data_IF_691130271278
#
_entry.id   IF_691130271278
#
_cell.length_a   1.000
_cell.length_b   1.000
_cell.length_c   1.000
_cell.angle_alpha   90.00
_cell.angle_beta   90.00
_cell.angle_gamma   90.00
#
_symmetry.space_group_name_H-M   'P 1'
#
loop_
_entity.id
_entity.type
_entity.pdbx_description
1 polymer ?
#
# COMPACT_ATOMS: atom_id res chain seq x y z
N UNK A 1 5.26 25.06 -10.72
CA UNK A 1 4.48 26.32 -11.19
C UNK A 1 4.27 26.75 -9.49
N UNK A 2 3.49 26.33 -8.97
CA UNK A 2 2.91 26.41 -7.39
C UNK A 2 3.87 26.96 -6.45
N UNK A 3 4.94 26.02 -6.38
CA UNK A 3 6.34 26.02 -5.54
C UNK A 3 7.65 26.71 -6.21
N UNK A 4 7.54 27.29 -7.90
CA UNK A 4 8.77 28.07 -7.99
C UNK A 4 10.05 27.02 -7.80
N UNK A 5 9.34 25.84 -7.66
CA UNK A 5 10.60 24.15 -7.69
C UNK A 5 10.94 23.61 -8.66
N UNK A 6 12.01 23.20 -10.00
CA UNK A 6 11.84 22.60 -10.85
C UNK A 6 11.80 21.03 -10.01
N UNK A 7 11.38 20.20 -10.72
CA UNK A 7 11.13 19.36 -10.26
C UNK A 7 11.78 18.21 -11.43
N UNK A 8 12.34 17.09 -11.26
CA UNK A 8 13.19 16.27 -12.06
C UNK A 8 12.32 14.68 -12.23
N UNK A 9 11.46 14.15 -12.98
CA UNK A 9 10.95 13.08 -12.47
C UNK A 9 11.85 12.36 -12.05
N UNK A 10 12.02 11.29 -11.41
CA UNK A 10 13.25 9.72 -11.28
C UNK A 10 12.03 8.77 -11.44
N UNK A 11 12.24 7.77 -12.55
CA UNK A 11 11.53 6.63 -13.36
C UNK A 11 12.53 5.62 -13.24
N UNK A 12 11.67 4.87 -12.26
CA UNK A 12 11.99 3.37 -11.65
C UNK A 12 11.02 2.26 -11.89
N UNK A 13 11.30 1.12 -12.60
CA UNK A 13 10.93 0.00 -12.76
C UNK A 13 9.87 -1.60 -11.92
N UNK A 14 10.93 -1.25 -10.34
CA UNK A 14 10.75 -1.90 -9.55
C UNK A 14 10.31 -1.37 -8.17
N UNK A 15 9.83 -1.74 -6.76
CA UNK A 15 9.87 -1.27 -5.67
C UNK A 15 11.30 -1.37 -4.78
N UNK A 16 12.08 -2.57 -5.31
CA UNK A 16 13.63 -2.70 -5.42
C UNK A 16 14.43 -1.38 -5.39
N UNK A 17 14.31 -0.88 -6.43
CA UNK A 17 15.13 0.30 -7.22
C UNK A 17 14.64 1.28 -6.69
N UNK A 18 13.47 1.70 -6.34
CA UNK A 18 12.81 3.26 -5.81
C UNK A 18 13.04 3.44 -4.31
N UNK A 19 13.09 1.42 -3.46
CA UNK A 19 13.95 1.41 -1.90
C UNK A 19 15.55 1.88 -2.24
N UNK A 20 15.80 1.35 -3.47
CA UNK A 20 17.50 1.66 -3.18
C UNK A 20 17.57 2.98 -3.99
N UNK A 21 16.92 3.68 -4.59
CA UNK A 21 17.20 5.27 -4.93
C UNK A 21 16.97 5.86 -3.90
N UNK A 22 15.81 5.73 -2.87
CA UNK A 22 15.89 6.28 -1.80
C UNK A 22 17.27 6.32 -0.39
N UNK A 23 17.47 5.20 -0.61
CA UNK A 23 18.85 4.81 0.39
C UNK A 23 19.70 5.22 0.08
N UNK A 24 19.69 5.75 -1.70
CA UNK A 24 21.01 6.59 -1.75
C UNK A 24 21.07 8.09 -1.72
N UNK A 25 20.04 8.37 -1.23
CA UNK A 25 19.19 9.81 -0.98
C UNK A 25 18.70 10.72 -2.59
N UNK A 26 18.51 10.15 -3.80
CA UNK A 26 18.48 10.23 -5.08
C UNK A 26 16.95 10.78 -5.26
N UNK A 27 16.41 10.71 -3.95
CA UNK A 27 15.11 11.20 -4.11
C UNK A 27 14.55 11.81 -3.33
N UNK A 28 14.25 13.16 -3.17
CA UNK A 28 14.00 13.94 -2.61
C UNK A 28 12.35 14.30 -2.20
N UNK A 29 11.70 13.80 -2.72
CA UNK A 29 9.93 13.62 -2.22
C UNK A 29 9.58 12.06 -3.05
N UNK A 30 8.82 11.46 -2.68
CA UNK A 30 8.11 10.19 -3.45
C UNK A 30 6.61 9.99 -2.73
N UNK A 31 5.67 9.83 -3.67
CA UNK A 31 4.38 8.84 -3.09
C UNK A 31 4.48 7.08 -2.91
N UNK A 32 4.84 6.86 -1.44
CA UNK A 32 4.44 5.86 -1.60
C UNK A 32 3.47 5.04 -1.00
N UNK A 33 3.61 3.63 -1.14
CA UNK A 33 2.59 3.07 -0.25
C UNK A 33 3.00 2.48 0.65
N UNK A 34 1.67 2.39 1.28
CA UNK A 34 2.28 2.35 3.45
C UNK A 34 3.48 1.38 3.81
N UNK A 35 3.35 0.71 3.26
CA UNK A 35 4.97 -0.47 3.44
C UNK A 35 6.12 0.10 3.42
N UNK A 36 6.22 0.33 1.95
CA UNK A 36 7.04 1.34 2.04
C UNK A 36 7.81 2.64 2.58
N UNK A 37 6.96 3.48 2.79
CA UNK A 37 6.73 4.38 3.38
C UNK A 37 6.85 3.98 5.21
N UNK A 38 6.37 2.94 5.40
CA UNK A 38 6.59 2.85 6.71
C UNK A 38 8.43 2.40 6.99
N UNK A 39 8.95 1.31 6.05
CA UNK A 39 10.28 1.67 5.98
C UNK A 39 11.36 2.31 5.68
N UNK A 40 10.82 3.07 5.18
CA UNK A 40 11.88 4.59 4.47
C UNK A 40 11.62 5.65 5.69
N UNK A 41 10.59 5.33 6.97
CA UNK A 41 10.32 5.96 8.00
C UNK A 41 11.21 5.55 8.73
N UNK A 42 11.02 4.41 9.30
CA UNK A 42 11.62 3.38 10.14
C UNK A 42 13.07 3.72 9.80
N UNK A 43 13.65 3.58 8.92
CA UNK A 43 15.26 3.77 8.32
C UNK A 43 15.85 5.56 8.36
N UNK A 44 14.97 6.20 9.12
CA UNK A 44 15.08 7.20 9.10
C UNK A 44 15.40 8.02 7.71
N UNK A 45 14.99 8.03 6.45
CA UNK A 45 15.52 8.57 5.31
C UNK A 45 14.48 9.33 4.87
N UNK A 46 12.76 9.05 5.63
CA UNK A 46 11.90 10.12 5.01
C UNK A 46 11.06 10.33 5.81
N UNK A 47 9.84 11.56 5.99
CA UNK A 47 9.12 11.91 6.49
C UNK A 47 7.88 12.23 5.71
N UNK A 48 6.48 11.66 6.45
CA UNK A 48 5.45 11.96 6.27
C UNK A 48 4.88 13.60 5.73
N UNK A 49 4.91 14.25 4.65
CA UNK A 49 3.99 15.19 5.08
C UNK A 49 2.90 15.67 4.34
N UNK A 50 2.02 14.93 3.12
CA UNK A 50 0.60 14.39 3.32
C UNK A 50 0.23 13.12 3.26
N UNK A 51 -0.74 12.80 2.78
CA UNK A 51 -1.97 11.79 2.10
C UNK A 51 -2.83 12.20 1.46
N UNK A 52 -2.95 10.99 0.53
CA UNK A 52 -4.27 10.89 -0.29
C UNK A 52 -5.23 10.93 0.57
N UNK A 53 -6.35 11.90 0.47
CA UNK A 53 -7.77 12.58 1.40
C UNK A 53 -8.96 11.41 0.46
N UNK A 54 -9.41 10.97 1.41
CA UNK A 54 -10.34 9.73 1.20
C UNK A 54 -11.93 10.17 1.20
N UNK A 55 -12.52 9.54 0.46
CA UNK A 55 -13.72 10.44 1.08
C UNK A 55 -14.35 9.81 2.51
N UNK A 56 -15.16 10.35 3.00
CA UNK A 56 -15.96 9.01 4.36
C UNK A 56 -17.09 8.67 3.88
N UNK A 57 -16.63 7.33 4.07
CA UNK A 57 -17.40 6.18 3.34
C UNK A 57 -16.85 4.82 3.44
N UNK A 58 -17.63 3.79 2.78
CA UNK A 58 -17.06 2.47 2.19
C UNK A 58 -15.68 3.22 1.01
N UNK A 59 -14.57 2.01 1.43
CA UNK A 59 -13.20 2.05 0.77
C UNK A 59 -13.34 2.33 -0.36
N UNK A 60 -13.11 3.46 -1.47
CA UNK A 60 -13.08 3.39 -2.91
C UNK A 60 -11.44 2.58 -3.26
N UNK A 61 -10.64 2.47 -2.39
CA UNK A 61 -9.57 0.99 -2.48
C UNK A 61 -9.68 -0.26 -1.83
N UNK A 62 -10.15 -0.94 -2.28
CA UNK A 62 -9.85 -2.57 -1.51
C UNK A 62 -9.27 -3.30 -2.47
N UNK A 63 -8.47 -3.84 -1.55
CA UNK A 63 -7.53 -5.13 -1.99
C UNK A 63 -9.30 -6.40 -2.38
N UNK A 64 -8.57 -7.33 -3.74
CA UNK A 64 -10.00 -8.30 -4.19
C UNK A 64 -8.89 -9.31 -4.76
N UNK A 65 -9.40 -10.71 -4.24
CA UNK A 65 -9.41 -11.58 -5.34
C UNK A 65 -9.92 -11.83 -6.04
N UNK A 66 -9.85 -11.66 -7.61
CA UNK A 66 -9.83 -12.34 -8.57
C UNK A 66 -9.87 -13.49 -9.11
N UNK A 67 -10.69 -14.60 -10.24
CA UNK A 67 -10.83 -15.64 -10.58
C UNK A 67 -11.73 -15.63 -11.61
N UNK A 68 -10.93 -16.50 -12.58
CA UNK A 68 -12.04 -16.67 -13.96
C UNK A 68 -13.75 -16.92 -13.78
N UNK A 69 -14.76 -16.73 -14.36
CA UNK A 69 -15.95 -16.95 -14.51
C UNK A 69 -16.36 -18.80 -14.72
N UNK A 70 -15.39 -19.26 -15.26
CA UNK A 70 -15.23 -20.25 -15.91
C UNK A 70 -14.39 -21.44 -15.22
N UNK A 71 -13.86 -20.81 -14.35
CA UNK A 71 -12.94 -21.69 -13.52
C UNK A 71 -13.97 -22.47 -12.69
N UNK A 72 -12.55 -23.71 -12.38
CA UNK A 72 -13.62 -24.46 -11.25
C UNK A 72 -13.59 -24.21 -9.80
N UNK A 73 -12.39 -23.42 -9.57
CA UNK A 73 -12.61 -22.39 -8.34
C UNK A 73 -13.78 -21.31 -8.28
N UNK A 74 -14.85 -22.14 -7.28
CA UNK A 74 -15.74 -21.10 -7.71
C UNK A 74 -16.10 -20.08 -6.57
N UNK A 75 -15.40 -20.30 -5.35
CA UNK A 75 -15.95 -19.22 -4.89
C UNK A 75 -14.35 -19.17 -3.33
N UNK A 76 -14.68 -18.19 -2.46
CA UNK A 76 -13.83 -18.33 -1.20
C UNK A 76 -13.53 -19.42 -0.75
N UNK A 77 -14.52 -20.14 0.08
CA UNK A 77 -14.34 -21.00 0.66
C UNK A 77 -13.67 -22.03 0.04
N UNK A 78 -14.14 -22.74 -1.36
CA UNK A 78 -13.07 -23.49 -1.76
C UNK A 78 -11.65 -23.28 -2.24
N UNK A 79 -11.36 -22.53 -1.86
CA UNK A 79 -9.76 -21.65 -2.24
C UNK A 79 -9.07 -22.20 -0.96
N UNK A 80 -9.60 -21.64 0.02
CA UNK A 80 -9.33 -21.08 1.69
C UNK A 80 -9.37 -23.00 1.98
N UNK A 81 -10.06 -23.98 1.46
CA UNK A 81 -10.10 -25.29 2.30
C UNK A 81 -9.14 -26.23 1.18
N UNK A 82 -8.43 -26.22 -0.09
CA UNK A 82 -7.50 -26.60 -0.96
C UNK A 82 -6.68 -24.94 -1.85
N UNK A 83 -6.20 -24.59 -0.58
CA UNK A 83 -4.72 -23.46 -1.37
C UNK A 83 -3.91 -24.32 -2.42
N UNK A 84 -3.49 -25.03 -1.86
CA UNK A 84 -2.40 -26.39 -2.82
C UNK A 84 -2.86 -26.64 -4.22
N UNK A 85 -4.23 -26.67 -4.22
CA UNK A 85 -4.33 -26.87 -5.72
C UNK A 85 -4.69 -25.83 -6.43
N UNK A 86 -4.41 -24.69 -6.43
CA UNK A 86 -4.36 -23.34 -7.35
C UNK A 86 -3.23 -22.68 -7.23
N UNK A 87 -2.90 -22.05 -8.98
CA UNK A 87 -1.78 -21.55 -8.96
C UNK A 87 -2.20 -20.04 -8.81
N UNK A 88 -1.41 -19.29 -7.34
CA UNK A 88 -1.70 -17.97 -6.93
C UNK A 88 -0.93 -16.92 -7.76
N UNK A 89 -1.91 -15.64 -8.47
CA UNK A 89 -0.76 -14.58 -8.98
C UNK A 89 -1.02 -13.15 -8.03
N UNK A 90 -0.07 -12.56 -7.94
CA UNK A 90 0.00 -11.72 -6.76
C UNK A 90 1.10 -10.68 -7.02
N UNK A 91 0.81 -9.38 -6.33
CA UNK A 91 1.59 -8.24 -6.54
C UNK A 91 3.48 -8.72 -5.64
N UNK A 92 4.07 -7.59 -5.49
CA UNK A 92 5.66 -8.10 -4.95
C UNK A 92 5.25 -7.85 -3.37
N UNK A 93 5.58 -8.27 -2.03
CA UNK A 93 6.03 -8.00 -0.71
C UNK A 93 5.44 -6.72 -0.29
N UNK A 94 5.90 -5.45 -1.22
CA UNK A 94 5.71 -4.24 -1.07
C UNK A 94 4.11 -4.05 -1.58
N UNK A 95 3.20 -4.31 -2.08
CA UNK A 95 2.47 -3.97 -2.28
C UNK A 95 1.31 -4.36 -1.59
N UNK A 96 0.46 -3.26 -1.05
CA UNK A 96 -0.20 -3.30 -0.13
C UNK A 96 -1.64 -4.11 -0.20
N UNK A 97 -2.04 -3.87 -1.77
CA UNK A 97 -3.45 -4.71 -2.41
C UNK A 97 -3.01 -5.96 -2.87
N UNK A 98 -1.70 -5.48 -3.73
CA UNK A 98 -1.16 -7.20 -4.10
C UNK A 98 -0.71 -8.31 -3.22
N UNK A 99 -0.60 -7.81 -1.94
CA UNK A 99 0.49 -8.85 -1.12
C UNK A 99 -0.21 -8.60 0.61
N UNK A 100 0.28 -7.36 1.03
CA UNK A 100 0.26 -7.20 2.54
C UNK A 100 -1.30 -7.46 2.85
N UNK A 101 -2.30 -6.66 2.67
CA UNK A 101 -3.43 -6.72 3.42
C UNK A 101 -4.51 -7.94 3.17
N UNK A 102 -4.10 -8.78 1.57
CA UNK A 102 -4.54 -10.10 1.72
C UNK A 102 -3.77 -11.41 2.30
N UNK A 103 -2.85 -11.20 2.99
CA UNK A 103 -1.98 -12.14 3.37
C UNK A 103 -2.65 -11.71 4.63
N UNK A 104 -2.66 -10.02 5.55
CA UNK A 104 -3.15 -10.00 7.08
C UNK A 104 -4.55 -10.03 7.05
N UNK A 105 -5.08 -9.83 6.28
CA UNK A 105 -6.72 -10.14 6.50
C UNK A 105 -7.52 -11.12 5.72
N UNK A 106 -7.06 -11.78 5.44
CA UNK A 106 -7.66 -13.15 4.63
C UNK A 106 -6.36 -13.96 5.05
N UNK A 107 -5.38 -14.48 4.40
CA UNK A 107 -5.01 -16.18 3.97
C UNK A 107 -4.36 -15.94 6.00
N UNK A 108 -3.29 -15.60 6.09
CA UNK A 108 -2.93 -16.09 8.00
C UNK A 108 -3.98 -16.08 8.77
N UNK A 109 -5.21 -15.20 8.65
CA UNK A 109 -6.09 -15.99 9.67
C UNK A 109 -6.53 -17.07 9.51
N UNK A 110 -7.01 -17.71 8.34
CA UNK A 110 -7.01 -19.00 8.00
C UNK A 110 -6.08 -19.50 7.71
N UNK A 111 -4.99 -19.46 8.56
CA UNK A 111 -3.99 -20.51 8.61
C UNK A 111 -3.26 -20.47 7.32
N UNK A 112 -3.33 -20.16 6.09
CA UNK A 112 -2.27 -19.36 5.21
C UNK A 112 -1.47 -18.94 4.99
N UNK A 113 -0.28 -19.37 4.26
CA UNK A 113 0.88 -18.25 3.96
C UNK A 113 1.13 -18.33 2.39
N UNK A 114 0.45 -17.44 1.70
CA UNK A 114 0.68 -17.60 0.31
C UNK A 114 1.84 -17.62 -0.45
N UNK A 115 3.05 -17.39 0.62
CA UNK A 115 4.38 -17.98 0.28
C UNK A 115 4.32 -19.15 -0.29
N UNK A 116 3.47 -20.45 1.07
CA UNK A 116 4.20 -21.86 1.13
C UNK A 116 3.05 -22.52 0.48
N UNK A 117 1.72 -22.13 0.40
CA UNK A 117 0.94 -22.52 0.81
C UNK A 117 -0.15 -23.21 -0.92
N UNK A 118 0.17 -22.04 -1.76
CA UNK A 118 -0.34 -22.71 -3.05
C UNK A 118 0.37 -23.35 -3.75
N UNK A 119 -0.04 -24.16 -4.89
CA UNK A 119 0.57 -25.00 -5.47
C UNK A 119 1.78 -24.28 -6.47
N UNK A 120 1.84 -22.80 -6.52
CA UNK A 120 3.09 -22.37 -7.28
C UNK A 120 2.42 -20.76 -7.00
N UNK A 121 3.23 -19.56 -7.10
CA UNK A 121 3.31 -17.94 -6.95
C UNK A 121 3.91 -17.63 -7.89
N UNK A 122 3.00 -16.75 -9.31
CA UNK A 122 3.19 -15.96 -9.78
C UNK A 122 3.44 -14.70 -9.58
N UNK A 123 4.17 -13.79 -9.69
CA UNK A 123 4.63 -12.37 -9.20
C UNK A 123 4.43 -11.48 -10.33
N UNK A 124 3.61 -10.72 -9.99
CA UNK A 124 3.36 -9.26 -10.97
C UNK A 124 2.80 -8.09 -10.84
N UNK A 125 3.06 -7.29 -11.79
CA UNK A 125 1.80 -5.82 -11.37
C UNK A 125 0.46 -6.58 -11.61
N UNK A 126 -0.29 -5.78 -11.20
CA UNK A 126 -2.26 -6.00 -11.31
C UNK A 126 -2.45 -6.23 -12.24
N UNK A 127 -1.81 -5.59 -13.65
CA UNK A 127 -2.07 -5.79 -15.03
C UNK A 127 -1.68 -7.32 -15.04
N UNK A 128 -0.49 -7.57 -14.91
CA UNK A 128 0.08 -8.96 -15.49
C UNK A 128 -0.75 -9.66 -14.64
N UNK A 129 -1.24 -9.61 -12.91
CA UNK A 129 -1.81 -10.65 -12.48
C UNK A 129 -3.21 -10.97 -12.55
N UNK A 130 -3.48 -9.91 -13.02
CA UNK A 130 -5.26 -9.86 -13.52
C UNK A 130 -5.03 -10.80 -15.30
N UNK A 131 -4.37 -9.89 -16.03
CA UNK A 131 -3.74 -11.26 -17.44
C UNK A 131 -3.86 -12.65 -17.20
N UNK A 132 -2.95 -12.77 -15.89
CA UNK A 132 -2.46 -14.57 -15.24
C UNK A 132 -3.81 -15.04 -15.35
N UNK A 133 -4.86 -14.85 -14.55
CA UNK A 133 -6.14 -15.33 -14.76
C UNK A 133 -6.49 -15.06 -15.33
N UNK A 134 -6.96 -14.09 -16.45
CA UNK A 134 -8.00 -13.82 -17.63
C UNK A 134 -7.66 -14.95 -18.60
N UNK A 135 -5.64 -15.43 -18.93
CA UNK A 135 -5.87 -16.24 -19.65
C UNK A 135 -5.40 -18.14 -19.33
N UNK A 136 -5.54 -18.24 -18.14
CA UNK A 136 -5.99 -19.39 -17.53
C UNK A 136 -4.13 -19.89 -17.02
N UNK A 137 -3.56 -19.14 -17.06
CA UNK A 137 -2.04 -19.60 -16.15
C UNK A 137 -1.99 -19.17 -14.60
N UNK A 138 -2.99 -18.24 -14.21
CA UNK A 138 -3.03 -19.10 -12.86
C UNK A 138 -4.34 -18.80 -12.89
N UNK A 139 -5.02 -19.45 -11.31
CA UNK A 139 -6.20 -19.71 -11.19
C UNK A 139 -6.78 -18.89 -10.31
N UNK A 140 -5.98 -17.74 -9.38
CA UNK A 140 -6.67 -16.40 -8.69
C UNK A 140 -5.75 -15.48 -8.60
N UNK A 141 -5.98 -14.71 -8.48
CA UNK A 141 -5.23 -12.96 -8.54
C UNK A 141 -5.43 -12.13 -7.56
N UNK A 142 -4.74 -11.51 -6.73
CA UNK A 142 -4.83 -10.32 -5.94
C UNK A 142 -4.85 -9.11 -7.25
N UNK A 143 -5.53 -8.09 -6.39
CA UNK A 143 -6.11 -7.20 -6.97
C UNK A 143 -6.14 -6.31 -6.64
N UNK A 144 -6.87 -4.61 -6.70
CA UNK A 144 -7.46 -3.29 -6.16
C UNK A 144 -8.77 -3.66 -7.09
N UNK A 145 -9.61 -2.59 -6.25
CA UNK A 145 -10.96 -2.00 -7.10
C UNK A 145 -10.44 -1.06 -8.45
N UNK A 146 -9.53 -0.07 -8.05
CA UNK A 146 -9.14 0.85 -8.98
C UNK A 146 -8.17 0.02 -10.47
N UNK A 147 -7.74 -0.93 -9.84
CA UNK A 147 -6.63 -1.49 -11.11
C UNK A 147 -7.61 -2.13 -11.81
N UNK A 148 -8.68 -2.52 -11.46
CA UNK A 148 -9.51 -3.67 -12.02
C UNK A 148 -10.39 -2.59 -12.79
N UNK A 149 -10.76 -1.70 -12.46
CA UNK A 149 -11.38 -1.03 -13.23
C UNK A 149 -10.44 -0.51 -14.30
N UNK A 150 -9.47 -0.29 -14.11
CA UNK A 150 -8.31 0.32 -15.35
C UNK A 150 -8.26 -0.47 -16.22
N UNK A 151 -8.13 -1.85 -15.33
CA UNK A 151 -7.92 -3.12 -16.44
C UNK A 151 -9.14 -3.46 -17.37
N UNK A 152 -10.35 -3.08 -16.78
CA UNK A 152 -11.17 -3.05 -17.61
C UNK A 152 -11.46 -2.51 -18.97
N UNK A 153 -11.13 -1.38 -18.67
CA UNK A 153 -11.06 0.05 -19.72
C UNK A 153 -9.54 -0.57 -20.94
N UNK A 154 -8.70 -0.93 -20.41
CA UNK A 154 -7.54 -1.15 -21.37
C UNK A 154 -7.92 -2.58 -22.18
N UNK A 155 -7.99 -3.75 -21.38
CA UNK A 155 -7.99 -4.91 -21.78
C UNK A 155 -10.31 -5.09 -21.34
N UNK A 156 -10.78 -5.08 -22.24
CA UNK A 156 -12.21 -5.17 -21.91
C UNK A 156 -12.99 -6.48 -22.33
N UNK A 157 -12.35 -7.70 -23.04
CA UNK A 157 -12.69 -8.97 -23.44
C UNK A 157 -11.87 -10.00 -22.11
N UNK A 158 -10.58 -9.74 -21.75
CA UNK A 158 -10.07 -9.99 -20.37
C UNK A 158 -11.01 -9.84 -19.17
N UNK A 159 -11.23 -8.69 -19.10
CA UNK A 159 -12.21 -8.30 -18.08
C UNK A 159 -13.63 -9.06 -17.74
N UNK A 160 -14.42 -9.15 -19.04
CA UNK A 160 -15.03 -9.67 -18.78
C UNK A 160 -15.09 -11.28 -18.20
N UNK A 161 -14.16 -12.03 -18.59
CA UNK A 161 -13.86 -13.36 -17.99
C UNK A 161 -13.52 -13.35 -16.30
N UNK A 162 -13.36 -12.25 -15.72
CA UNK A 162 -13.26 -11.85 -14.72
C UNK A 162 -14.45 -11.87 -13.62
N UNK A 163 -14.09 -12.56 -12.29
CA UNK A 163 -15.39 -12.28 -11.38
C UNK A 163 -14.15 -11.92 -10.08
N UNK A 164 -15.15 -11.28 -9.12
CA UNK A 164 -14.60 -11.09 -7.45
C UNK A 164 -15.41 -12.14 -6.60
N UNK A 165 -14.33 -12.44 -5.72
CA UNK A 165 -14.64 -13.68 -4.88
C UNK A 165 -14.74 -13.58 -3.66
N UNK A 166 -13.35 -12.12 -3.61
CA UNK A 166 -13.26 -11.59 -1.66
C UNK A 166 -12.97 -9.94 -1.93
N UNK A 167 -13.38 -9.25 -0.76
CA UNK A 167 -13.00 -7.98 -1.00
C UNK A 167 -12.31 -7.56 0.62
N UNK A 168 -11.24 -6.83 0.21
CA UNK A 168 -10.83 -6.33 1.62
C UNK A 168 -11.73 -5.21 2.68
N UNK A 169 -11.61 -4.91 3.97
CA UNK A 169 -11.70 -3.85 4.27
C UNK A 169 -11.08 -2.89 3.51
N UNK A 170 -11.04 -1.69 3.87
CA UNK A 170 -10.38 -0.29 3.45
C UNK A 170 -9.05 -0.94 3.60
N UNK A 171 -8.09 -0.78 2.72
CA UNK A 171 -6.59 -0.58 2.67
C UNK A 171 -6.16 1.14 3.24
N UNK A 172 -4.66 0.83 3.79
CA UNK A 172 -4.09 2.25 4.01
C UNK A 172 -4.21 3.44 2.66
N UNK A 173 -3.68 4.36 2.92
CA UNK A 173 -3.54 5.28 2.18
C UNK A 173 -2.59 5.11 1.67
N UNK A 174 -1.83 5.63 0.30
CA UNK A 174 -0.59 6.33 0.21
C UNK A 174 -0.55 7.44 0.83
N UNK A 175 0.97 7.81 0.99
CA UNK A 175 1.75 8.71 1.39
C UNK A 175 2.37 9.80 0.68
N UNK A 176 2.83 10.99 0.83
CA UNK A 176 3.82 11.50 0.28
C UNK A 176 4.67 11.89 1.55
N UNK A 177 5.85 11.75 0.94
CA UNK A 177 6.99 11.72 1.75
C UNK A 177 8.40 12.87 1.36
N UNK A 178 8.77 13.41 2.45
CA UNK A 178 9.95 13.53 1.78
C UNK A 178 11.14 13.66 2.34
N UNK A 179 12.70 13.93 1.79
CA UNK A 179 13.24 13.43 2.44
C UNK A 179 13.92 14.19 3.99
N UNK A 180 14.45 13.11 5.14
CA UNK A 180 14.35 13.27 6.37
C UNK A 180 15.22 14.63 6.87
N UNK A 181 15.80 15.05 6.01
CA UNK A 181 17.10 16.07 5.88
C UNK A 181 16.78 17.34 5.24
N UNK A 182 15.14 17.26 4.33
CA UNK A 182 14.67 18.51 4.01
C UNK A 182 14.41 19.73 4.67
N UNK A 183 14.92 20.97 4.65
CA UNK A 183 14.92 21.97 5.62
C UNK A 183 12.94 22.53 5.89
N UNK A 184 13.11 22.43 6.81
CA UNK A 184 12.05 22.53 7.61
C UNK A 184 10.66 23.69 6.49
N UNK A 185 11.34 24.98 6.13
CA UNK A 185 10.59 25.62 5.53
C UNK A 185 10.12 25.00 4.08
N UNK A 186 11.09 24.76 3.78
CA UNK A 186 10.85 23.99 2.11
C UNK A 186 9.64 22.93 2.12
N UNK A 187 9.82 22.09 3.02
CA UNK A 187 8.91 20.98 3.75
C UNK A 187 7.16 21.53 4.18
N UNK A 188 7.83 22.73 4.60
CA UNK A 188 6.23 23.57 5.07
C UNK A 188 5.42 24.03 3.63
N UNK A 189 6.09 24.65 2.20
CA UNK A 189 6.02 25.19 1.40
C UNK A 189 5.48 23.74 0.95
N UNK A 190 5.94 22.66 0.67
CA UNK A 190 5.63 21.72 -0.09
C UNK A 190 4.32 21.08 0.34
N UNK A 191 4.23 20.94 1.85
CA UNK A 191 2.85 20.42 2.42
C UNK A 191 1.57 21.07 1.98
N UNK A 192 1.63 22.80 2.05
CA UNK A 192 1.18 23.46 1.93
C UNK A 192 0.25 23.51 0.26
N UNK A 193 1.57 23.62 -0.87
CA UNK A 193 1.44 23.43 -1.65
C UNK A 193 0.53 22.13 -2.71
N UNK A 194 0.73 20.97 -1.64
CA UNK A 194 -0.22 19.51 -2.05
C UNK A 194 -1.47 20.03 -1.00
N UNK A 195 -1.33 20.25 -0.21
CA UNK A 195 -3.07 20.59 0.42
C UNK A 195 -3.98 21.83 -0.20
N UNK A 196 -3.51 22.86 -0.89
CA UNK A 196 -3.63 23.62 -1.28
C UNK A 196 -4.17 23.63 -3.04
N UNK A 197 -4.00 22.15 -3.03
CA UNK A 197 -3.85 21.75 -4.99
C UNK A 197 -5.50 21.47 -5.39
N UNK A 198 -6.32 22.29 -5.83
CA UNK A 198 -7.52 22.07 -6.52
C UNK A 198 -8.46 22.65 -5.41
N UNK A 199 -8.01 23.81 -4.68
CA UNK A 199 -8.94 24.73 -3.77
C UNK A 199 -9.71 25.24 -4.45
N UNK A 200 -8.77 26.33 -5.49
CA UNK A 200 -8.74 27.59 -5.62
C UNK A 200 -10.44 27.72 -6.52
N UNK A 201 -10.84 28.69 -6.91
CA UNK A 201 -12.07 28.78 -7.83
C UNK A 201 -11.48 29.04 -8.78
N UNK A 202 -12.34 28.62 -10.56
CA UNK A 202 -12.24 29.01 -11.89
C UNK A 202 -11.15 28.35 -12.45
N UNK A 203 -11.10 29.33 -13.66
CA UNK A 203 -10.45 27.84 -14.23
C UNK A 203 -8.94 26.95 -14.02
N UNK A 204 -8.24 27.94 -13.04
CA UNK A 204 -6.96 27.30 -12.65
C UNK A 204 -7.34 26.11 -11.74
N UNK A 205 -7.78 26.28 -10.69
CA UNK A 205 -8.87 25.40 -9.91
C UNK A 205 -9.51 24.17 -10.85
N UNK A 206 -9.86 24.42 -11.66
CA UNK A 206 -10.79 23.50 -12.71
C UNK A 206 -9.22 22.69 -13.43
N UNK A 207 -8.30 23.04 -14.10
CA UNK A 207 -7.05 22.43 -14.20
C UNK A 207 -6.69 21.85 -13.19
N UNK A 208 -6.03 22.17 -11.99
CA UNK A 208 -5.68 21.14 -11.20
C UNK A 208 -6.89 20.33 -10.49
N UNK A 209 -7.94 20.28 -10.61
CA UNK A 209 -9.04 19.19 -9.96
C UNK A 209 -8.96 18.08 -11.39
N UNK A 210 -8.59 18.64 -12.81
CA UNK A 210 -8.74 17.93 -13.72
C UNK A 210 -7.48 16.72 -13.29
N UNK A 211 -6.07 17.12 -12.82
CA UNK A 211 -5.00 16.79 -12.64
C UNK A 211 -5.48 15.61 -11.53
N UNK A 212 -6.09 16.19 -10.37
CA UNK A 212 -6.46 15.42 -9.03
C UNK A 212 -7.09 13.99 -9.76
N UNK A 213 -7.91 13.64 -10.17
CA UNK A 213 -9.04 13.21 -10.63
C UNK A 213 -8.21 12.58 -11.88
N UNK A 214 -7.46 12.37 -12.83
CA UNK A 214 -6.40 11.60 -13.18
C UNK A 214 -5.38 10.62 -12.37
N UNK A 215 -4.96 11.43 -11.55
CA UNK A 215 -4.41 11.09 -10.21
C UNK A 215 -4.71 10.38 -9.10
N UNK A 216 -5.79 9.87 -9.53
CA UNK A 216 -7.12 9.04 -8.63
C UNK A 216 -7.03 9.45 -7.21
N UNK A 217 -6.84 10.85 -6.86
CA UNK A 217 -6.50 11.34 -5.68
C UNK A 217 -7.71 12.92 -5.79
N UNK A 218 -8.69 12.33 -6.20
CA UNK A 218 -10.66 13.39 -6.55
C UNK A 218 -10.44 14.22 -5.69
N UNK A 219 -10.34 14.10 -4.37
CA UNK A 219 -10.41 14.77 -3.07
C UNK A 219 -8.91 15.75 -2.68
N UNK A 220 -8.20 15.67 -3.17
CA UNK A 220 -6.71 15.95 -2.91
C UNK A 220 -6.26 15.32 -1.91
N UNK A 221 -5.20 16.08 -1.16
CA UNK A 221 -4.66 15.91 -0.25
C UNK A 221 -4.89 16.40 1.50
N UNK A 222 -4.49 15.92 2.20
CA UNK A 222 -4.71 16.48 3.65
C UNK A 222 -2.98 15.98 3.94
N UNK A 223 -2.72 17.13 5.30
CA UNK A 223 -1.71 17.07 5.78
C UNK A 223 -1.65 16.12 6.55
N UNK A 224 -0.71 15.73 6.63
CA UNK A 224 -0.37 13.98 7.25
C UNK A 224 1.28 14.34 8.14
N UNK A 225 1.28 13.49 8.61
CA UNK A 225 2.95 12.99 9.58
C UNK A 225 3.07 11.52 10.05
N UNK A 226 4.55 11.16 10.00
CA UNK A 226 4.80 9.63 10.52
C UNK A 226 3.34 8.88 11.46
N UNK A 227 2.56 9.75 11.97
CA UNK A 227 1.28 8.68 12.66
C UNK A 227 0.64 8.24 11.29
N UNK A 228 0.60 8.83 10.15
CA UNK A 228 -0.60 8.60 9.15
C UNK A 228 -0.46 6.79 8.76
N UNK A 229 1.30 6.23 9.33
CA UNK A 229 1.85 4.74 8.72
C UNK A 229 1.07 3.89 9.91
N UNK A 230 0.40 4.69 10.68
CA UNK A 230 0.19 3.40 12.18
C UNK A 230 -1.01 2.36 11.73
N UNK A 231 -1.89 2.66 10.90
CA UNK A 231 -2.42 1.40 10.33
C UNK A 231 -1.68 0.33 9.33
N UNK A 232 -0.12 0.99 8.85
CA UNK A 232 0.51 -0.13 8.05
C UNK A 232 1.16 -1.11 8.95
N UNK A 233 1.70 -0.08 9.35
CA UNK A 233 2.52 -0.61 10.95
C UNK A 233 1.97 -2.16 11.57
N UNK A 234 0.62 -1.84 11.96
CA UNK A 234 -0.14 -2.75 12.51
C UNK A 234 -0.44 -3.81 11.33
N UNK A 235 -0.88 -3.73 10.48
CA UNK A 235 -0.83 -5.25 9.57
C UNK A 235 0.62 -5.97 9.43
N UNK A 236 1.67 -5.00 9.29
CA UNK A 236 3.28 -5.63 9.52
C UNK A 236 3.19 -6.43 10.75
N UNK A 237 2.10 -5.94 12.01
CA UNK A 237 2.96 -6.56 13.11
C UNK A 237 2.04 -7.51 13.48
N UNK A 238 0.94 -7.59 12.67
CA UNK A 238 -0.25 -8.62 12.42
C UNK A 238 0.36 -9.80 11.71
N UNK A 239 0.61 -9.79 10.50
CA UNK A 239 1.79 -10.74 9.45
C UNK A 239 2.46 -11.23 10.34
N UNK A 240 3.67 -10.31 11.25
CA UNK A 240 4.41 -10.85 11.67
C UNK A 240 4.22 -12.23 13.45
N UNK A 241 3.15 -11.73 13.46
CA UNK A 241 2.65 -12.34 14.94
C UNK A 241 2.21 -13.67 14.03
N UNK A 242 0.66 -13.39 13.15
CA UNK A 242 0.40 -15.00 12.92
C UNK A 242 1.19 -15.94 12.17
N UNK A 243 2.30 -15.34 11.40
CA UNK A 243 3.34 -16.31 11.03
C UNK A 243 3.90 -16.94 11.96
N UNK A 244 4.30 -16.41 13.25
CA UNK A 244 4.83 -16.83 14.09
C UNK A 244 3.79 -17.86 15.18
N UNK A 245 3.12 -17.41 15.09
CA UNK A 245 2.01 -18.30 15.85
C UNK A 245 1.55 -19.39 14.82
N UNK A 246 1.82 -19.37 13.86
CA UNK A 246 1.74 -20.57 12.91
C UNK A 246 2.51 -21.35 12.62
N UNK A 247 3.83 -21.13 12.53
CA UNK A 247 5.29 -21.48 12.21
C UNK A 247 5.39 -22.83 13.49
N UNK A 248 6.17 -23.97 12.59
CA UNK A 248 6.73 -25.05 13.82
C UNK A 248 7.82 -24.84 14.48
N UNK A 249 7.87 -24.85 16.00
CA UNK A 249 8.96 -24.34 16.85
C UNK A 249 9.60 -25.43 17.18
N UNK A 250 11.22 -25.49 16.92
CA UNK A 250 11.67 -26.31 18.40
C UNK A 250 11.52 -26.27 19.65
N UNK A 251 10.91 -25.28 20.16
CA UNK A 251 10.64 -25.28 21.58
C UNK A 251 9.53 -24.50 21.51
N UNK A 252 8.83 -24.43 23.14
CA UNK A 252 8.20 -23.41 23.63
C UNK A 252 8.61 -22.04 23.61
N UNK A 253 9.89 -22.13 24.03
CA UNK A 253 10.53 -20.86 24.87
C UNK A 253 11.35 -20.20 22.92
N UNK A 254 11.77 -21.21 22.35
CA UNK A 254 11.77 -20.51 20.92
C UNK A 254 10.95 -19.52 20.33
N UNK A 255 9.45 -19.88 20.50
CA UNK A 255 8.38 -19.15 20.03
C UNK A 255 8.15 -17.95 21.00
N UNK A 256 7.99 -18.28 22.35
CA UNK A 256 7.65 -16.92 23.11
C UNK A 256 9.12 -16.24 22.52
N UNK A 257 10.24 -16.53 22.72
CA UNK A 257 11.23 -15.55 22.41
C UNK A 257 11.40 -14.44 21.09
N UNK A 258 10.34 -15.59 19.85
CA UNK A 258 10.38 -14.73 18.67
C UNK A 258 9.26 -13.96 19.24
N UNK A 259 7.76 -14.02 19.91
CA UNK A 259 6.59 -13.56 19.92
C UNK A 259 6.98 -11.88 20.96
N UNK A 260 7.60 -12.12 21.86
CA UNK A 260 8.77 -10.67 22.57
C UNK A 260 9.18 -9.85 21.98
N UNK A 261 10.13 -10.45 20.99
CA UNK A 261 10.75 -9.90 19.94
C UNK A 261 10.01 -9.13 18.82
N UNK A 262 8.95 -9.64 18.47
CA UNK A 262 8.18 -8.99 17.50
C UNK A 262 6.72 -7.55 18.23
N UNK A 263 6.80 -8.18 19.74
CA UNK A 263 6.23 -6.57 20.57
C UNK A 263 6.97 -5.49 20.83
N UNK A 264 8.51 -6.27 20.93
CA UNK A 264 9.01 -5.16 21.47
C UNK A 264 9.74 -4.15 19.72
N UNK A 265 9.25 -4.96 18.83
CA UNK A 265 9.84 -4.30 17.32
C UNK A 265 7.92 -3.30 17.16
N UNK A 266 7.01 -3.85 17.24
CA UNK A 266 6.14 -3.08 17.30
C UNK A 266 6.09 -1.73 18.21
N UNK A 267 6.32 -1.70 19.68
CA UNK A 267 6.69 -1.20 20.34
C UNK A 267 7.69 0.27 19.81
N UNK A 268 8.73 -0.50 19.60
CA UNK A 268 9.59 0.62 18.50
C UNK A 268 8.92 1.24 17.52
N UNK A 269 8.67 0.69 16.19
CA UNK A 269 7.66 1.54 15.57
C UNK A 269 7.10 2.31 15.83
N UNK A 270 5.99 1.88 16.83
CA UNK A 270 4.72 3.05 17.48
C UNK A 270 5.47 4.26 17.77
N UNK A 271 6.27 3.92 18.64
CA UNK A 271 7.23 4.98 18.95
C UNK A 271 8.19 5.85 18.05
N UNK A 272 8.07 5.75 17.01
CA UNK A 272 8.48 6.47 15.72
C UNK A 272 7.91 7.31 15.09
N UNK A 273 6.30 6.63 14.97
CA UNK A 273 4.87 7.21 14.78
C UNK A 273 4.02 7.82 15.37
N UNK A 274 4.61 8.38 16.65
CA UNK A 274 3.64 9.63 17.50
C UNK A 274 3.82 10.44 16.41
N UNK A 275 2.74 11.17 16.55
CA UNK A 275 2.24 12.30 15.77
C UNK A 275 3.28 13.71 16.28
N UNK A 276 4.13 14.38 15.59
CA UNK A 276 4.68 15.80 15.63
C UNK A 276 3.79 16.60 16.51
N UNK A 277 4.49 17.28 17.53
CA UNK A 277 4.04 17.88 18.33
C UNK A 277 3.82 19.51 17.79
N UNK A 278 2.60 19.94 17.80
CA UNK A 278 2.27 20.96 17.41
C UNK A 278 3.25 22.20 17.11
N UNK A 279 3.80 22.99 17.10
CA UNK A 279 4.62 24.30 16.60
C UNK A 279 3.79 24.92 17.66
N UNK A 280 5.01 25.44 18.67
CA UNK A 280 4.10 25.80 19.70
C UNK A 280 4.00 27.69 19.10
N UNK A 281 2.97 28.11 19.18
CA UNK A 281 1.85 29.38 18.98
C UNK A 281 3.27 30.71 19.02
N UNK A 282 3.25 31.07 17.86
CA UNK A 282 4.86 31.91 17.45
C UNK A 282 4.20 32.94 19.15
N UNK A 283 4.82 33.31 20.15
CA UNK A 283 4.79 34.35 20.72
C UNK A 283 4.59 35.40 19.84
N UNK A 284 3.68 36.31 20.04
CA UNK A 284 3.37 37.44 19.12
C UNK A 284 4.12 38.29 20.16
N UNK A 285 5.46 38.76 19.76
CA UNK A 285 6.25 40.17 19.86
C UNK A 285 5.18 41.38 19.87
#
# INVERSE_FOLDING_TARGET
KETGLSVVPLSVSTYEALANAIERREVDIAFLPGKMALDAVSNGQMKVIAQVKRRDGPAEHQAVLVVRKDSPLKGLDQLLATPDRWVMARGPNQSVSGYVVPQAQLFLPSGIDIETRFRDVVIGTHQETALAVANGVADVATNNTTDLERFGRQFPVEAQRLQVIWRSQSTPAAEILVRSDMPLPLRGRLRAALTEYGRQDGPAGERQRDVLRALKASYGYVAADNSALQPAAQLEYEMARQRALGAQWTSAAAKSARLDRIEKDRARTMALLQPEAAPAPARAR
#
